data_IF_629772783282
#
_entry.id   IF_629772783282
#
_cell.length_a   1.000
_cell.length_b   1.000
_cell.length_c   1.000
_cell.angle_alpha   90.00
_cell.angle_beta   90.00
_cell.angle_gamma   90.00
#
_symmetry.space_group_name_H-M   'P 1'
#
loop_
_entity.id
_entity.type
_entity.pdbx_description
1 polymer ?
#
# COMPACT_ATOMS: atom_id res chain seq x y z
N UNK A 1 -7.57 -13.24 -6.13
CA UNK A 1 -6.35 -12.26 -6.41
C UNK A 1 -6.33 -12.04 -7.75
N UNK A 2 -6.00 -11.01 -8.21
CA UNK A 2 -5.42 -10.46 -9.63
C UNK A 2 -4.66 -11.62 -10.41
N UNK A 3 -5.05 -12.16 -11.26
CA UNK A 3 -5.79 -11.61 -12.86
C UNK A 3 -7.49 -11.33 -12.47
N UNK A 4 -7.84 -10.60 -13.12
CA UNK A 4 -9.31 -9.89 -12.96
C UNK A 4 -9.93 -11.34 -14.03
N UNK A 5 -11.14 -11.62 -13.83
CA UNK A 5 -12.05 -12.53 -15.30
C UNK A 5 -12.05 -11.27 -16.22
N UNK A 6 -12.24 -11.74 -17.24
CA UNK A 6 -12.48 -11.19 -18.72
C UNK A 6 -13.91 -10.31 -18.28
N UNK A 7 -14.79 -11.26 -17.95
CA UNK A 7 -15.95 -10.82 -17.68
C UNK A 7 -16.22 -9.58 -16.66
N UNK A 8 -15.36 -9.50 -15.30
CA UNK A 8 -15.20 -8.48 -14.50
C UNK A 8 -14.56 -7.45 -14.97
N UNK A 9 -13.44 -7.29 -15.86
CA UNK A 9 -12.85 -6.61 -16.47
C UNK A 9 -14.20 -5.95 -17.34
N UNK A 10 -15.09 -6.32 -18.11
CA UNK A 10 -15.58 -6.03 -19.21
C UNK A 10 -16.73 -4.90 -18.14
N UNK A 11 -17.84 -5.60 -17.07
CA UNK A 11 -18.33 -4.65 -15.84
C UNK A 11 -17.40 -4.04 -15.24
N UNK A 12 -16.33 -3.79 -14.89
CA UNK A 12 -15.24 -2.62 -14.70
C UNK A 12 -15.28 -1.60 -15.77
N UNK A 13 -14.90 -1.98 -16.59
CA UNK A 13 -14.80 -0.73 -18.02
C UNK A 13 -15.97 -0.17 -17.79
N UNK A 14 -17.61 -0.69 -17.98
CA UNK A 14 -18.61 0.01 -18.15
C UNK A 14 -18.91 0.85 -16.63
N UNK A 15 -18.49 0.70 -15.71
CA UNK A 15 -18.27 1.61 -14.36
C UNK A 15 -17.28 2.58 -14.94
N UNK A 16 -16.14 2.60 -15.07
CA UNK A 16 -15.51 3.12 -15.09
C UNK A 16 -15.86 4.54 -16.20
N UNK A 17 -16.34 4.06 -16.84
CA UNK A 17 -16.86 4.66 -18.46
C UNK A 17 -17.87 5.81 -17.77
N UNK A 18 -18.86 5.04 -17.08
CA UNK A 18 -20.02 5.55 -16.68
C UNK A 18 -20.87 6.77 -17.59
N UNK A 19 -20.79 5.36 -18.81
CA UNK A 19 -21.55 6.02 -19.88
C UNK A 19 -22.95 6.54 -19.42
N UNK A 20 -23.47 8.35 -20.14
CA UNK A 20 -25.00 8.57 -19.40
C UNK A 20 -24.61 8.79 -17.81
N UNK A 21 -24.09 8.57 -17.31
CA UNK A 21 -23.81 8.58 -16.09
C UNK A 21 -23.04 9.96 -15.32
N UNK A 22 -23.00 10.35 -14.55
CA UNK A 22 -22.72 11.97 -13.55
C UNK A 22 -21.39 12.37 -13.70
N UNK A 23 -20.66 10.53 -13.44
CA UNK A 23 -19.24 11.07 -14.18
C UNK A 23 -18.77 10.45 -15.32
N UNK A 24 -19.26 10.53 -16.37
CA UNK A 24 -18.91 10.15 -17.61
C UNK A 24 -17.76 10.44 -18.23
N UNK A 25 -17.17 9.40 -18.53
CA UNK A 25 -15.12 10.05 -19.23
C UNK A 25 -15.49 9.53 -20.84
N UNK A 26 -15.04 10.87 -21.33
CA UNK A 26 -14.53 10.93 -23.22
C UNK A 26 -13.62 10.15 -22.84
N UNK A 27 -13.05 9.36 -24.31
CA UNK A 27 -11.62 8.99 -24.61
C UNK A 27 -10.51 9.47 -24.10
N UNK A 28 -10.05 10.67 -24.09
CA UNK A 28 -8.92 11.23 -23.94
C UNK A 28 -9.27 11.45 -22.65
N UNK A 29 -9.99 10.95 -21.73
CA UNK A 29 -10.29 11.12 -20.38
C UNK A 29 -9.65 10.02 -19.52
N UNK A 30 -10.04 8.92 -20.51
CA UNK A 30 -9.61 7.55 -19.78
C UNK A 30 -8.27 7.32 -20.61
N UNK A 31 -7.90 7.72 -21.55
CA UNK A 31 -6.24 8.34 -21.47
C UNK A 31 -5.62 8.48 -20.57
N UNK A 32 -5.61 10.01 -20.11
CA UNK A 32 -5.15 10.47 -18.94
C UNK A 32 -5.53 9.96 -17.44
N UNK A 33 -6.77 9.39 -17.59
CA UNK A 33 -6.93 8.13 -16.02
C UNK A 33 -5.92 7.15 -15.97
N UNK A 34 -5.18 6.17 -17.26
CA UNK A 34 -4.44 5.47 -17.42
C UNK A 34 -3.29 6.37 -17.01
N UNK A 35 -2.74 7.44 -17.54
CA UNK A 35 -1.47 8.32 -16.84
C UNK A 35 -1.15 8.73 -15.64
N UNK A 36 -2.47 9.02 -15.37
CA UNK A 36 -2.53 9.63 -13.78
C UNK A 36 -2.68 8.71 -12.45
N UNK A 37 -3.11 7.30 -13.39
CA UNK A 37 -3.15 5.76 -12.55
C UNK A 37 -1.39 5.32 -12.56
N UNK A 38 -0.40 6.16 -13.41
CA UNK A 38 1.03 5.64 -13.39
C UNK A 38 1.12 4.54 -14.24
N UNK A 39 0.37 3.93 -15.06
CA UNK A 39 0.98 2.90 -16.46
C UNK A 39 1.92 3.13 -17.08
N UNK A 40 2.74 2.20 -17.14
CA UNK A 40 4.03 2.36 -18.29
C UNK A 40 3.29 2.32 -20.11
N UNK A 41 3.26 3.19 -20.07
CA UNK A 41 2.86 3.33 -21.59
C UNK A 41 1.49 2.94 -21.85
N UNK A 42 1.07 4.12 -21.15
CA UNK A 42 -0.73 3.52 -21.56
C UNK A 42 -1.06 3.75 -23.22
N UNK A 43 -1.90 3.06 -23.23
CA UNK A 43 -2.40 3.05 -25.02
C UNK A 43 -3.44 4.59 -25.24
N UNK A 44 -2.84 5.15 -26.19
CA UNK A 44 -3.89 6.02 -27.32
C UNK A 44 -4.92 5.53 -27.52
N UNK A 45 -6.06 6.51 -26.93
CA UNK A 45 -7.32 6.37 -27.52
C UNK A 45 -7.52 6.21 -29.08
N UNK A 46 -8.21 5.25 -29.66
CA UNK A 46 -8.15 4.96 -31.00
C UNK A 46 -9.30 5.41 -32.46
N UNK A 47 -10.25 6.38 -30.96
CA UNK A 47 -11.84 6.23 -31.39
C UNK A 47 -12.91 5.55 -31.57
N UNK A 48 -12.20 4.18 -31.02
CA UNK A 48 -13.42 2.92 -31.05
C UNK A 48 -14.22 3.24 -29.39
N UNK A 49 -15.39 1.85 -29.66
CA UNK A 49 -16.19 2.03 -28.03
C UNK A 49 -15.47 2.31 -26.82
N UNK A 50 -15.44 3.29 -26.25
CA UNK A 50 -14.76 3.42 -24.92
C UNK A 50 -15.13 2.31 -24.26
N UNK A 51 -16.37 1.67 -24.07
CA UNK A 51 -15.59 0.41 -22.69
C UNK A 51 -15.41 -0.81 -23.66
N UNK A 52 -15.08 -1.08 -25.15
CA UNK A 52 -14.81 -2.04 -25.22
C UNK A 52 -13.41 -1.45 -25.19
N UNK A 53 -12.90 -0.38 -25.64
CA UNK A 53 -11.34 0.05 -25.58
C UNK A 53 -10.31 -0.65 -24.10
N UNK A 54 -11.24 0.29 -23.23
CA UNK A 54 -10.77 -0.02 -21.85
C UNK A 54 -11.27 -1.21 -21.72
N UNK A 55 -12.26 -1.86 -21.82
CA UNK A 55 -12.18 -3.33 -21.66
C UNK A 55 -10.87 -4.77 -22.02
N UNK A 56 -10.85 -4.15 -22.99
CA UNK A 56 -9.65 -4.83 -24.29
C UNK A 56 -8.22 -4.29 -23.62
N UNK A 57 -7.96 -3.46 -22.61
CA UNK A 57 -6.56 -2.88 -22.12
C UNK A 57 -6.72 -3.47 -20.72
N UNK A 58 -7.80 -3.63 -20.36
CA UNK A 58 -7.52 -4.40 -18.44
C UNK A 58 -7.33 -5.71 -19.10
N UNK A 59 -7.52 -6.47 -20.09
CA UNK A 59 -7.70 -8.05 -20.17
C UNK A 59 -6.52 -7.82 -20.54
N UNK A 60 -5.42 -6.75 -21.66
CA UNK A 60 -4.16 -7.42 -21.95
C UNK A 60 -3.13 -7.17 -20.89
N UNK A 61 -3.70 -6.10 -19.75
CA UNK A 61 -2.81 -6.28 -18.67
C UNK A 61 -3.29 -6.93 -17.67
N UNK A 62 -4.07 -7.91 -17.50
CA UNK A 62 -4.27 -8.43 -16.64
C UNK A 62 -3.37 -9.53 -15.80
N UNK A 63 -2.20 -9.32 -16.23
CA UNK A 63 -1.16 -10.20 -15.87
C UNK A 63 0.20 -8.81 -14.82
N UNK A 64 -0.13 -8.23 -15.42
CA UNK A 64 0.84 -6.70 -14.64
C UNK A 64 0.29 -6.07 -13.47
N UNK A 65 -0.26 -7.00 -12.79
CA UNK A 65 -0.97 -6.75 -11.12
C UNK A 65 -1.24 -5.29 -10.56
N UNK A 66 0.08 -4.70 -10.93
CA UNK A 66 0.47 -3.35 -9.99
C UNK A 66 -0.31 -2.20 -11.48
N UNK A 67 -0.69 -2.41 -12.54
CA UNK A 67 -1.08 -1.52 -13.36
C UNK A 67 -2.76 -1.49 -13.25
N UNK A 68 -3.33 -2.60 -12.84
CA UNK A 68 -5.08 -2.47 -12.31
C UNK A 68 -4.91 -2.35 -10.77
N UNK A 69 -4.09 -2.72 -10.11
CA UNK A 69 -4.10 -1.76 -9.13
C UNK A 69 -4.06 -0.50 -9.05
N UNK A 70 -3.34 0.08 -9.38
CA UNK A 70 -3.11 1.47 -9.31
C UNK A 70 -4.58 2.19 -10.26
N UNK A 71 -4.77 1.38 -11.22
CA UNK A 71 -6.23 2.19 -12.16
C UNK A 71 -7.45 2.20 -11.09
N UNK A 72 -7.21 0.50 -10.40
CA UNK A 72 -8.37 0.64 -9.59
C UNK A 72 -8.76 1.28 -8.23
N UNK A 73 -7.47 1.80 -7.83
CA UNK A 73 -7.63 2.64 -6.72
C UNK A 73 -7.28 4.22 -7.17
N UNK A 74 -7.35 4.49 -8.49
CA UNK A 74 -7.08 5.93 -8.90
C UNK A 74 -8.36 6.14 -8.95
N UNK A 75 -9.65 5.18 -9.74
CA UNK A 75 -10.71 5.69 -9.83
C UNK A 75 -11.87 5.67 -9.24
N UNK A 76 -11.13 5.58 -7.57
CA UNK A 76 -11.46 5.76 -6.45
C UNK A 76 -10.84 6.75 -5.53
N UNK A 77 -9.95 7.37 -5.93
CA UNK A 77 -9.59 8.36 -5.25
C UNK A 77 -10.17 9.94 -5.00
N UNK A 78 -10.25 10.48 -4.27
CA UNK A 78 -11.34 11.69 -4.16
C UNK A 78 -10.55 12.79 -4.60
N UNK A 79 -9.14 12.65 -5.11
CA UNK A 79 -8.82 13.84 -5.95
C UNK A 79 -9.53 13.38 -7.41
N UNK A 80 -10.45 12.68 -7.96
CA UNK A 80 -10.36 12.56 -9.22
C UNK A 80 -12.05 13.36 -9.61
N UNK A 81 -12.36 13.70 -8.43
CA UNK A 81 -13.83 14.24 -7.95
C UNK A 81 -13.73 15.35 -7.56
N UNK A 82 -14.55 16.73 -8.36
CA UNK A 82 -14.61 17.84 -7.97
C UNK A 82 -15.34 18.38 -6.23
N UNK A 83 -16.34 17.21 -6.28
CA UNK A 83 -16.62 16.98 -4.62
C UNK A 83 -16.01 15.88 -3.95
N UNK A 84 -14.57 15.47 -4.38
CA UNK A 84 -13.59 14.92 -3.43
C UNK A 84 -14.57 13.07 -2.74
N UNK A 85 -14.48 13.45 -1.36
CA UNK A 85 -14.74 12.10 -0.86
C UNK A 85 -16.24 11.57 -1.14
N UNK A 86 -17.44 12.23 -1.54
CA UNK A 86 -18.46 12.31 -1.60
C UNK A 86 -18.82 11.08 -2.78
N UNK A 87 -18.31 11.36 -3.68
CA UNK A 87 -17.97 10.82 -5.35
C UNK A 87 -17.46 9.89 -5.01
N UNK A 88 -16.12 9.93 -4.70
CA UNK A 88 -15.22 8.74 -4.58
C UNK A 88 -16.13 7.64 -3.77
N UNK A 89 -16.83 7.66 -3.14
CA UNK A 89 -17.18 6.59 -1.48
C UNK A 89 -18.13 6.12 -2.87
N UNK A 90 -19.13 6.65 -3.58
CA UNK A 90 -20.24 6.33 -4.59
C UNK A 90 -19.44 5.29 -5.20
N UNK A 91 -18.74 6.26 -5.98
CA UNK A 91 -17.80 5.35 -7.00
C UNK A 91 -17.54 4.03 -6.24
N UNK A 92 -16.55 4.01 -5.37
CA UNK A 92 -16.06 2.94 -4.57
C UNK A 92 -17.04 2.10 -4.37
N UNK A 93 -18.34 2.60 -3.83
CA UNK A 93 -19.23 1.39 -3.65
C UNK A 93 -19.58 0.27 -5.02
N UNK A 94 -19.63 1.15 -6.09
CA UNK A 94 -20.30 0.70 -7.31
C UNK A 94 -18.85 -0.57 -7.73
N UNK A 95 -17.71 -0.29 -7.74
CA UNK A 95 -16.60 -1.02 -7.95
C UNK A 95 -16.84 -1.84 -7.42
N UNK A 96 -16.59 -2.22 -5.78
CA UNK A 96 -16.63 -3.03 -4.90
C UNK A 96 -18.08 -4.01 -5.32
N UNK A 97 -18.78 -3.46 -5.80
CA UNK A 97 -20.11 -4.72 -6.20
C UNK A 97 -19.26 -5.74 -6.99
N UNK A 98 -18.54 -5.06 -7.74
CA UNK A 98 -18.02 -5.66 -9.18
C UNK A 98 -17.16 -6.74 -8.67
N UNK A 99 -15.99 -6.14 -8.09
CA UNK A 99 -14.73 -6.71 -7.53
C UNK A 99 -15.37 -7.90 -6.13
N UNK A 100 -16.24 -7.68 -5.92
CA UNK A 100 -16.83 -8.82 -4.54
C UNK A 100 -16.96 -10.39 -5.10
N UNK A 101 -17.37 -10.53 -6.38
CA UNK A 101 -17.21 -11.32 -7.05
C UNK A 101 -15.60 -12.39 -7.50
N UNK A 102 -14.23 -11.70 -7.10
CA UNK A 102 -13.27 -12.05 -7.26
C UNK A 102 -12.72 -12.11 -5.98
N UNK A 103 -13.63 -11.71 -4.70
CA UNK A 103 -13.19 -11.61 -3.53
C UNK A 103 -12.33 -10.53 -3.27
N UNK A 104 -12.25 -9.49 -3.72
CA UNK A 104 -11.69 -8.46 -4.00
C UNK A 104 -12.36 -7.28 -3.39
N UNK A 105 -11.99 -6.30 -2.77
CA UNK A 105 -12.49 -4.70 -2.30
C UNK A 105 -11.10 -3.61 -2.33
N UNK A 106 -11.64 -2.20 -2.54
CA UNK A 106 -11.60 -1.17 -2.47
C UNK A 106 -11.80 -0.64 -0.99
N UNK A 107 -11.10 -0.51 0.08
CA UNK A 107 -10.83 0.36 1.21
C UNK A 107 -10.21 1.37 1.27
N UNK A 108 -10.76 2.54 1.86
CA UNK A 108 -9.69 3.54 2.19
C UNK A 108 -8.24 3.12 3.19
N UNK A 109 -7.40 3.98 3.32
CA UNK A 109 -5.96 3.63 4.32
C UNK A 109 -5.55 5.08 4.32
N UNK A 110 -5.44 5.59 5.27
CA UNK A 110 -5.34 6.87 5.08
C UNK A 110 -5.52 8.22 4.82
N UNK A 111 -7.32 8.04 4.31
CA UNK A 111 -7.56 8.78 3.30
C UNK A 111 -7.58 8.39 1.87
N UNK A 112 -6.13 6.84 1.39
CA UNK A 112 -6.22 6.82 0.29
C UNK A 112 -7.11 5.30 -0.20
N UNK A 113 -7.58 4.99 -1.55
CA UNK A 113 -7.90 3.75 -2.10
C UNK A 113 -6.57 2.89 -1.75
N UNK A 114 -7.11 1.89 -1.64
CA UNK A 114 -6.28 0.49 -1.43
C UNK A 114 -6.77 -0.77 -1.54
N UNK A 115 -6.70 -1.36 -2.46
CA UNK A 115 -7.25 -2.64 -2.91
C UNK A 115 -6.71 -3.84 -1.93
N UNK A 116 -7.38 -4.52 -1.48
CA UNK A 116 -7.48 -5.53 -0.50
C UNK A 116 -8.26 -7.07 -1.09
N UNK A 117 -8.21 -7.77 -0.49
CA UNK A 117 -9.09 -9.00 -0.42
C UNK A 117 -9.99 -9.61 0.47
N UNK A 118 -11.10 -9.52 0.08
CA UNK A 118 -12.16 -10.03 1.31
C UNK A 118 -11.66 -11.73 2.15
N UNK A 119 -11.50 -11.19 3.40
CA UNK A 119 -11.79 -12.58 4.07
C UNK A 119 -12.54 -13.41 4.39
N UNK A 120 -12.76 -15.15 3.53
CA UNK A 120 -13.69 -16.31 3.36
C UNK A 120 -14.55 -15.66 4.01
N UNK A 121 -13.47 -16.09 6.04
CA UNK A 121 -14.14 -16.72 7.18
C UNK A 121 -14.62 -15.74 7.53
N UNK A 122 -14.59 -13.90 7.65
CA UNK A 122 -14.90 -13.18 8.10
C UNK A 122 -15.85 -11.92 7.57
N UNK A 123 -15.26 -12.19 6.20
CA UNK A 123 -16.00 -10.90 4.93
C UNK A 123 -15.27 -9.98 5.25
N UNK A 124 -14.23 -9.47 5.78
CA UNK A 124 -13.27 -8.06 6.77
C UNK A 124 -12.23 -8.21 5.29
N UNK A 125 -12.10 -7.31 5.01
CA UNK A 125 -10.71 -6.63 4.00
C UNK A 125 -9.48 -7.15 4.47
N UNK A 126 -8.10 -7.90 3.81
CA UNK A 126 -7.05 -8.39 4.77
C UNK A 126 -6.60 -7.49 3.54
N UNK A 127 -5.17 -7.17 3.48
CA UNK A 127 -4.17 -6.02 3.22
C UNK A 127 -2.79 -7.17 2.61
N UNK A 128 -2.19 -7.53 1.36
CA UNK A 128 -1.08 -7.99 0.94
C UNK A 128 0.01 -6.91 1.04
N UNK A 129 1.31 -7.49 0.70
CA UNK A 129 2.26 -6.10 0.44
C UNK A 129 1.51 -5.56 -0.60
N UNK A 130 2.00 -4.04 -0.46
CA UNK A 130 1.66 -3.51 -1.44
C UNK A 130 2.53 -3.12 -2.93
N UNK A 131 1.14 -3.39 -4.09
CA UNK A 131 1.91 -3.22 -5.65
C UNK A 131 2.28 -2.46 -5.81
N UNK A 132 3.78 -2.78 -6.53
CA UNK A 132 4.55 -1.63 -7.00
C UNK A 132 5.53 -1.66 -5.91
N UNK A 133 5.82 -1.92 -4.76
CA UNK A 133 6.35 -1.94 -3.86
C UNK A 133 8.13 -1.16 -3.98
N UNK A 134 8.63 -2.32 -4.71
CA UNK A 134 9.78 -1.74 -5.22
C UNK A 134 10.10 -0.88 -6.19
N UNK A 135 9.19 0.06 -6.91
CA UNK A 135 9.23 0.87 -7.56
C UNK A 135 8.99 2.61 -6.99
N UNK A 136 7.85 1.83 -5.42
CA UNK A 136 7.74 3.62 -4.71
C UNK A 136 9.06 3.09 -3.88
N UNK A 137 9.49 2.60 -3.14
CA UNK A 137 10.99 2.31 -2.51
C UNK A 137 12.03 3.04 -2.98
N UNK A 138 12.26 2.62 -4.70
CA UNK A 138 13.25 3.63 -5.42
C UNK A 138 12.88 4.73 -5.75
N UNK A 139 11.55 5.21 -5.86
CA UNK A 139 11.67 6.62 -5.50
C UNK A 139 11.88 7.49 -4.49
N UNK A 140 11.74 6.95 -3.57
CA UNK A 140 11.87 7.38 -1.92
C UNK A 140 12.87 7.12 -1.59
N UNK A 141 13.86 6.21 -1.88
CA UNK A 141 15.70 5.65 -1.43
C UNK A 141 16.11 6.21 -2.43
N UNK A 142 17.57 6.44 -2.23
CA UNK A 142 18.72 6.76 -3.36
C UNK A 142 19.86 5.44 -3.10
N UNK A 143 19.34 4.81 -2.20
CA UNK A 143 20.56 3.56 -1.75
C UNK A 143 20.16 2.59 -2.74
N UNK A 144 20.33 2.07 -3.96
CA UNK A 144 19.81 0.69 -4.30
C UNK A 144 19.92 -0.46 -3.52
N UNK A 145 21.51 -0.10 -2.90
CA UNK A 145 21.14 -1.33 -1.94
C UNK A 145 20.76 -1.82 -0.84
N UNK A 146 20.27 -0.63 0.03
CA UNK A 146 18.93 -0.96 0.66
C UNK A 146 17.79 -1.32 0.20
N UNK A 147 17.40 -0.93 -0.99
CA UNK A 147 16.29 -0.83 -1.48
C UNK A 147 16.17 -2.49 -1.62
N UNK A 148 17.37 -3.27 -2.22
CA UNK A 148 17.38 -4.22 -2.62
C UNK A 148 17.07 -5.22 -1.54
N UNK A 149 17.85 -5.11 -0.70
CA UNK A 149 18.18 -5.47 1.47
C UNK A 149 16.43 -5.43 1.79
N UNK A 150 15.60 -4.37 1.64
CA UNK A 150 14.28 -4.29 1.56
C UNK A 150 13.51 -4.79 1.20
N UNK A 151 13.59 -5.35 -0.07
CA UNK A 151 13.06 -5.87 -0.83
C UNK A 151 12.90 -7.47 -0.63
N UNK A 152 14.22 -7.89 -0.56
CA UNK A 152 14.55 -9.37 0.03
C UNK A 152 13.92 -9.56 1.19
N UNK A 153 13.68 -8.79 2.24
CA UNK A 153 12.69 -8.74 3.69
C UNK A 153 11.45 -8.76 2.97
N UNK A 154 10.71 -8.26 2.11
CA UNK A 154 9.59 -8.34 1.94
C UNK A 154 9.45 -10.01 0.96
N UNK A 155 10.54 -10.16 0.73
CA UNK A 155 10.19 -11.85 0.03
C UNK A 155 10.19 -13.07 0.96
N UNK A 156 11.03 -12.69 2.07
CA UNK A 156 10.78 -13.83 2.70
C UNK A 156 9.74 -13.39 3.76
N UNK A 157 9.81 -12.49 3.84
CA UNK A 157 8.06 -12.33 4.93
C UNK A 157 7.14 -13.07 4.10
N UNK A 158 6.73 -12.80 2.74
CA UNK A 158 6.05 -13.68 1.98
C UNK A 158 5.63 -15.23 1.71
N UNK A 159 7.11 -15.46 1.80
CA UNK A 159 7.27 -16.87 2.14
C UNK A 159 6.81 -17.35 3.19
N UNK A 160 7.28 -16.50 4.41
CA UNK A 160 7.03 -17.10 5.86
C UNK A 160 5.27 -17.49 5.79
N UNK A 161 4.52 -16.11 5.17
CA UNK A 161 3.03 -16.06 5.44
C UNK A 161 2.24 -17.30 4.51
N UNK A 162 2.74 -17.52 3.58
CA UNK A 162 2.21 -18.76 2.54
C UNK A 162 2.61 -20.04 3.00
N UNK A 163 3.76 -20.16 4.12
CA UNK A 163 3.99 -21.58 4.44
C UNK A 163 3.52 -21.64 6.27
N UNK A 164 2.83 -20.57 6.34
CA UNK A 164 2.17 -20.66 7.52
C UNK A 164 2.61 -20.34 8.56
N UNK A 165 3.65 -20.01 8.61
CA UNK A 165 4.81 -19.10 9.54
C UNK A 165 4.76 -17.70 9.95
N UNK A 166 2.89 -17.44 10.50
CA UNK A 166 2.68 -16.11 10.71
C UNK A 166 3.58 -14.90 11.63
N UNK A 167 4.27 -15.74 12.37
CA UNK A 167 4.77 -14.73 13.95
C UNK A 167 5.97 -14.40 12.86
N UNK A 168 6.57 -14.97 11.98
CA UNK A 168 7.75 -14.80 11.22
C UNK A 168 7.84 -13.96 10.37
N UNK A 169 6.55 -13.95 9.74
CA UNK A 169 5.54 -13.33 8.91
C UNK A 169 5.55 -11.78 9.33
N UNK A 170 4.85 -11.47 10.31
CA UNK A 170 4.66 -10.42 10.96
C UNK A 170 6.14 -9.98 11.67
N UNK A 171 7.02 -10.48 12.27
CA UNK A 171 8.81 -10.01 12.42
C UNK A 171 9.17 -9.45 11.27
N UNK A 172 9.20 -10.28 9.71
CA UNK A 172 9.51 -9.81 8.81
C UNK A 172 9.16 -8.60 8.24
N UNK A 173 7.70 -8.41 8.60
CA UNK A 173 6.80 -6.50 8.34
C UNK A 173 7.63 -5.94 8.86
N UNK A 174 7.78 -6.18 10.15
CA UNK A 174 8.03 -5.21 11.46
C UNK A 174 9.75 -4.62 11.10
N UNK A 175 10.34 -5.45 10.93
CA UNK A 175 12.21 -5.62 10.38
C UNK A 175 11.79 -4.92 8.75
N UNK A 176 11.23 -4.72 8.03
CA UNK A 176 11.06 -3.94 6.86
C UNK A 176 10.58 -2.53 7.13
N UNK A 177 9.45 -2.58 8.14
CA UNK A 177 9.32 -1.13 8.51
C UNK A 177 10.49 -0.48 8.98
N UNK A 178 11.66 -1.23 9.76
CA UNK A 178 12.16 -0.56 10.25
C UNK A 178 13.65 0.13 9.50
N UNK A 179 13.75 -0.66 8.49
CA UNK A 179 14.35 -0.84 7.47
C UNK A 179 14.73 0.35 6.62
N UNK A 180 13.03 0.30 6.28
CA UNK A 180 12.74 1.75 5.82
C UNK A 180 12.37 3.56 6.13
N UNK A 181 12.34 3.27 7.36
CA UNK A 181 12.29 4.39 7.89
C UNK A 181 13.52 4.37 8.28
N UNK A 182 14.69 3.59 8.87
CA UNK A 182 15.92 4.19 9.01
C UNK A 182 16.61 4.75 7.86
N UNK A 183 16.42 4.25 6.74
CA UNK A 183 17.02 4.72 5.52
C UNK A 183 16.74 5.94 5.02
N UNK A 184 15.87 6.41 5.16
CA UNK A 184 14.97 7.64 4.79
C UNK A 184 15.64 8.20 5.71
N UNK A 185 15.57 8.38 6.63
CA UNK A 185 15.95 8.85 7.75
C UNK A 185 17.35 9.73 7.81
N UNK A 186 18.28 8.86 7.23
CA UNK A 186 19.71 8.95 7.20
C UNK A 186 19.73 9.49 6.18
N UNK A 187 19.31 9.34 5.18
CA UNK A 187 19.38 9.89 3.71
C UNK A 187 19.03 11.25 4.19
N UNK A 188 17.51 11.41 4.26
CA UNK A 188 16.84 12.85 4.03
C UNK A 188 17.70 13.85 5.59
N UNK A 189 18.36 13.20 6.13
CA UNK A 189 18.35 14.39 7.71
C UNK A 189 19.91 14.23 7.42
N UNK A 190 20.47 15.74 7.42
CA UNK A 190 21.90 15.20 7.82
C UNK A 190 22.32 15.76 9.06
N UNK A 191 21.22 16.28 9.96
CA UNK A 191 21.71 16.23 11.87
C UNK A 191 21.29 14.66 11.98
N UNK A 192 20.52 14.25 11.69
CA UNK A 192 20.28 12.50 11.85
C UNK A 192 22.32 11.08 11.67
N UNK A 193 22.20 11.51 10.10
CA UNK A 193 23.95 11.23 9.62
C UNK A 193 24.87 11.88 10.66
N UNK A 194 24.50 13.09 11.40
CA UNK A 194 26.06 13.43 11.44
C UNK A 194 26.19 13.20 12.90
N UNK A 195 25.25 12.90 13.49
CA UNK A 195 24.88 13.17 15.29
C UNK A 195 23.71 11.91 15.70
N UNK A 196 23.38 11.12 14.81
CA UNK A 196 22.36 10.09 15.07
C UNK A 196 20.97 10.64 15.66
N UNK A 197 20.52 9.98 16.47
CA UNK A 197 18.85 10.00 16.91
C UNK A 197 19.22 10.92 18.07
N UNK A 198 18.05 12.02 18.13
CA UNK A 198 17.90 12.29 19.42
C UNK A 198 16.67 11.77 20.42
N UNK A 199 17.42 10.72 21.54
CA UNK A 199 17.04 10.01 22.57
C UNK A 199 15.71 10.62 23.10
N UNK A 200 14.58 10.24 24.20
CA UNK A 200 13.59 11.11 24.69
C UNK A 200 14.26 11.73 25.69
N UNK A 201 15.69 11.11 26.40
CA UNK A 201 16.50 11.08 27.63
C UNK A 201 17.58 12.60 27.17
N UNK A 202 16.93 13.18 26.09
CA UNK A 202 18.22 14.20 25.09
C UNK A 202 19.72 13.68 24.87
N UNK A 203 19.50 12.87 24.78
CA UNK A 203 21.07 11.64 24.31
C UNK A 203 20.92 11.47 23.02
N UNK A 204 22.31 12.09 22.37
CA UNK A 204 21.95 10.93 20.83
C UNK A 204 22.64 10.02 20.96
N UNK A 205 21.55 9.17 20.49
CA UNK A 205 21.66 7.74 20.11
C UNK A 205 22.35 7.02 18.46
N UNK A 206 23.47 6.34 18.58
CA UNK A 206 23.86 6.07 17.39
C UNK A 206 22.89 5.40 16.26
N UNK A 207 23.26 6.04 15.12
CA UNK A 207 21.89 5.51 14.00
C UNK A 207 21.83 3.95 13.66
N UNK A 208 22.78 3.04 14.48
CA UNK A 208 22.69 1.67 14.06
C UNK A 208 22.24 0.78 15.35
N UNK A 209 21.98 1.67 16.47
CA UNK A 209 21.21 1.28 17.96
C UNK A 209 19.51 1.89 17.84
N UNK A 210 19.29 2.57 16.90
CA UNK A 210 18.07 3.43 17.04
C UNK A 210 16.78 2.02 16.96
N UNK A 211 15.97 2.15 18.05
CA UNK A 211 14.56 1.38 17.93
C UNK A 211 14.01 1.71 16.90
N UNK A 212 13.26 0.17 16.64
CA UNK A 212 11.77 0.56 15.70
C UNK A 212 10.93 2.04 16.12
N UNK A 213 10.83 2.19 17.55
CA UNK A 213 9.41 2.91 18.65
C UNK A 213 10.36 4.60 17.94
N UNK A 214 11.98 4.59 18.39
CA UNK A 214 12.69 5.66 18.08
C UNK A 214 12.35 6.64 16.83
N UNK A 215 12.47 5.41 15.69
CA UNK A 215 12.18 5.82 14.18
C UNK A 215 10.71 6.13 13.90
N UNK A 216 9.89 5.51 14.45
CA UNK A 216 8.59 6.39 14.37
C UNK A 216 7.88 7.84 15.04
N UNK A 217 8.66 7.99 15.96
CA UNK A 217 8.56 8.87 16.79
C UNK A 217 9.62 9.85 16.29
N UNK A 218 10.47 9.80 15.96
CA UNK A 218 10.69 10.71 14.66
C UNK A 218 10.30 11.19 13.53
N UNK A 219 10.09 10.27 12.68
CA UNK A 219 9.21 10.11 11.33
C UNK A 219 7.67 11.22 11.52
N UNK A 220 7.38 10.50 12.70
CA UNK A 220 5.80 11.56 13.13
C UNK A 220 6.25 13.04 13.53
N UNK A 221 7.91 13.36 14.15
CA UNK A 221 7.58 14.68 14.88
C UNK A 221 8.42 15.55 13.59
N UNK A 222 9.13 14.74 12.38
CA UNK A 222 9.46 15.39 11.31
C UNK A 222 8.14 15.40 10.25
N UNK A 223 6.99 15.20 10.84
CA UNK A 223 5.38 15.49 9.76
C UNK A 223 5.51 14.47 8.74
N UNK A 224 6.68 13.74 8.45
CA UNK A 224 6.47 12.73 7.37
C UNK A 224 5.61 11.67 7.52
N UNK A 225 4.86 11.25 8.78
CA UNK A 225 3.96 10.50 8.83
C UNK A 225 2.88 10.98 10.06
N UNK A 226 0.96 10.66 9.48
CA UNK A 226 0.26 11.18 10.59
C UNK A 226 0.55 10.44 11.86
N UNK A 227 -1.18 11.17 12.52
CA UNK A 227 -0.89 10.24 13.85
C UNK A 227 -1.20 9.28 13.74
N UNK A 228 -1.80 8.45 13.01
CA UNK A 228 -2.66 7.59 12.81
C UNK A 228 -1.89 6.46 12.40
N UNK A 229 -1.09 6.82 11.56
CA UNK A 229 0.22 6.12 10.40
C UNK A 229 1.02 6.02 12.26
N UNK A 230 1.32 6.56 12.69
CA UNK A 230 2.32 6.66 13.87
C UNK A 230 1.46 5.54 14.59
N UNK A 231 0.19 5.56 15.35
CA UNK A 231 -0.28 4.64 16.21
C UNK A 231 -0.78 3.16 15.64
N UNK A 232 -0.42 3.09 14.36
CA UNK A 232 -0.59 1.80 13.61
C UNK A 232 0.42 1.09 14.09
N UNK A 233 1.40 2.46 13.46
CA UNK A 233 2.73 1.49 13.71
C UNK A 233 3.36 1.02 15.10
N UNK A 234 2.80 1.22 16.06
CA UNK A 234 3.11 0.84 17.85
C UNK A 234 2.67 -0.85 17.57
N UNK A 235 1.15 -1.00 16.63
CA UNK A 235 1.09 -2.38 17.08
C UNK A 235 1.66 -3.12 15.91
N UNK A 236 2.49 -2.74 15.06
CA UNK A 236 3.76 -3.46 13.99
C UNK A 236 4.84 -3.87 15.20
N UNK A 237 5.46 -2.97 15.73
CA UNK A 237 5.96 -3.06 16.43
C UNK A 237 5.79 -3.71 17.86
N UNK A 238 4.49 -3.68 18.40
CA UNK A 238 4.18 -4.95 19.75
C UNK A 238 4.24 -5.99 18.91
N UNK A 239 3.59 -6.42 17.89
CA UNK A 239 4.11 -7.77 17.60
C UNK A 239 5.63 -7.99 16.51
N UNK A 240 6.48 -7.07 16.63
CA UNK A 240 7.75 -7.82 15.92
C UNK A 240 8.72 -7.95 17.65
N UNK A 241 8.15 -7.41 18.29
CA UNK A 241 8.64 -7.84 19.77
C UNK A 241 8.80 -9.52 20.33
N UNK A 242 7.59 -9.97 19.68
CA UNK A 242 7.55 -11.86 19.67
C UNK A 242 8.57 -12.72 19.17
N UNK A 243 9.64 -11.81 18.37
CA UNK A 243 10.84 -12.17 18.14
C UNK A 243 11.59 -12.93 19.14
N UNK A 244 11.29 -12.59 20.20
CA UNK A 244 11.81 -13.08 21.40
C UNK A 244 10.98 -13.97 22.47
N UNK A 245 11.56 -15.35 22.30
CA UNK A 245 10.44 -16.54 22.96
C UNK A 245 10.11 -16.11 23.97
N UNK A 246 10.87 -15.03 25.18
CA UNK A 246 10.26 -14.95 26.52
C UNK A 246 9.27 -14.41 26.27
N UNK A 247 8.59 -13.15 25.14
CA UNK A 247 7.20 -12.55 25.17
C UNK A 247 6.35 -13.23 24.67
N UNK A 248 6.84 -14.34 23.80
CA UNK A 248 5.68 -14.96 22.87
C UNK A 248 5.63 -16.02 24.12
N UNK A 249 5.99 -16.57 24.80
CA UNK A 249 6.13 -17.41 26.09
C UNK A 249 4.56 -17.15 27.05
N UNK A 250 5.18 -15.41 27.50
CA UNK A 250 4.41 -15.08 28.71
C UNK A 250 2.87 -14.78 27.71
N UNK A 251 2.88 -14.71 26.77
CA UNK A 251 1.63 -13.78 26.15
C UNK A 251 0.65 -14.74 25.08
N UNK A 252 1.36 -15.99 24.67
CA UNK A 252 1.29 -16.56 24.29
C UNK A 252 0.05 -16.47 22.58
N UNK A 253 0.28 -15.44 21.97
CA UNK A 253 -0.26 -15.16 21.02
C UNK A 253 -0.41 -16.17 19.86
N UNK A 254 -1.64 -16.02 19.38
CA UNK A 254 -1.86 -16.88 18.16
C UNK A 254 -2.02 -16.02 16.80
N UNK A 255 -1.09 -16.03 16.49
CA UNK A 255 -0.99 -15.69 15.11
C UNK A 255 -1.31 -16.70 13.74
N UNK A 256 -2.25 -15.73 12.74
CA UNK A 256 -3.24 -16.67 11.44
C UNK A 256 -2.68 -15.29 10.49
N UNK A 257 -3.35 -15.92 9.18
CA UNK A 257 -3.27 -14.89 8.30
C UNK A 257 -3.78 -14.03 8.34
N UNK A 258 -4.64 -13.37 8.93
CA UNK A 258 -5.49 -12.31 9.02
C UNK A 258 -4.61 -11.46 9.78
N UNK A 259 -4.18 -11.87 11.06
CA UNK A 259 -3.11 -10.80 11.90
C UNK A 259 -1.62 -10.66 11.11
N UNK A 260 -1.18 -11.65 10.10
CA UNK A 260 -0.31 -11.06 9.47
C UNK A 260 -0.96 -9.83 8.31
N UNK A 261 -2.10 -9.99 7.62
CA UNK A 261 -2.74 -9.02 6.67
C UNK A 261 -3.09 -7.28 7.45
N UNK A 262 -3.46 -7.70 8.98
CA UNK A 262 -3.97 -6.58 9.59
C UNK A 262 -2.18 -5.75 9.93
N UNK A 263 -0.90 -6.47 9.66
CA UNK A 263 0.19 -5.90 10.30
C UNK A 263 0.57 -5.04 8.76
N UNK A 264 0.07 -5.73 7.38
CA UNK A 264 0.45 -4.94 6.21
C UNK A 264 -0.47 -3.62 5.69
N UNK A 265 -1.74 -3.49 6.55
CA UNK A 265 -2.49 -2.32 6.41
C UNK A 265 -2.13 -0.86 6.91
N UNK A 266 -0.99 -1.01 8.25
CA UNK A 266 -0.39 0.00 8.32
C UNK A 266 0.40 0.41 7.30
N UNK A 267 1.39 -0.76 7.13
CA UNK A 267 2.71 -0.41 5.64
C UNK A 267 1.96 0.38 4.33
N UNK A 268 0.84 0.13 4.09
CA UNK A 268 0.23 0.83 2.68
C UNK A 268 -0.06 2.48 3.36
N UNK A 269 -0.60 2.54 4.87
CA UNK A 269 -0.72 3.91 5.06
C UNK A 269 0.53 4.98 5.50
N UNK A 270 1.61 4.17 6.03
CA UNK A 270 2.58 4.76 6.43
C UNK A 270 3.67 5.08 4.85
N UNK A 271 3.57 4.33 4.17
CA UNK A 271 4.00 4.67 2.46
C UNK A 271 3.44 5.75 1.79
N UNK A 272 1.81 5.70 1.79
CA UNK A 272 1.39 7.29 1.25
C UNK A 272 1.31 8.15 2.15
N UNK A 273 1.33 8.07 3.38
CA UNK A 273 2.19 9.32 4.53
C UNK A 273 3.27 9.94 3.73
N UNK A 274 4.57 9.26 3.75
CA UNK A 274 5.89 9.26 3.41
C UNK A 274 6.00 9.75 1.60
N UNK A 275 5.28 9.11 0.88
CA UNK A 275 5.38 9.78 -0.29
C UNK A 275 4.89 10.86 -1.07
N UNK A 276 3.07 11.43 0.30
CA UNK A 276 2.66 12.60 -0.19
C UNK A 276 3.37 14.24 0.83
N UNK A 277 4.39 13.65 1.34
CA UNK A 277 5.27 14.47 2.45
C UNK A 277 7.00 14.60 1.79
N UNK A 278 7.44 13.51 1.34
CA UNK A 278 9.13 13.66 0.83
C UNK A 278 8.97 12.90 -0.24
N UNK A 279 7.51 12.61 -1.34
CA UNK A 279 8.30 11.82 -2.51
C UNK A 279 8.26 12.66 -3.88
N UNK A 280 8.37 13.96 -3.20
CA UNK A 280 7.98 15.35 -4.44
C UNK A 280 9.70 15.86 -4.80
#
# INVERSE_FOLDING_TARGET
MLPLDDSTAERLARVIVDMEGPYERKGYQLEQLLKRAGWADPPEYDGSPRIAWLAENLIDRRDEHGDIERLLCRVCDPVEYDDGMVSADEFRAVVNDKLAVEQLVISYIGGRAVLGELSSDSGKPIFSVPADLDNRLRRLITDSIAVDLLMSRVRETVLCEESGAHTMAIIGIGSFVEGLLYSLLIERDEEIRAKGFLGRDGKYQRPDRASLALLIDVAHEKEWIQLDAKDFMQNVRHFRNFVHPRAELAQQPRFDRDSVALCWAPVHNLLNDIEERIGR
#
